data_IF_130564566265
#
_entry.id   IF_130564566265
#
_cell.length_a   1.000
_cell.length_b   1.000
_cell.length_c   1.000
_cell.angle_alpha   90.00
_cell.angle_beta   90.00
_cell.angle_gamma   90.00
#
_symmetry.space_group_name_H-M   'P 1'
#
loop_
_entity.id
_entity.type
_entity.pdbx_description
1 polymer ?
#
# COMPACT_ATOMS: atom_id res chain seq x y z
N UNK A 1 6.85 9.28 -14.93
CA UNK A 1 6.30 7.63 -13.75
C UNK A 1 6.81 6.92 -14.94
N UNK A 2 7.93 6.03 -14.68
CA UNK A 2 7.88 4.70 -15.36
C UNK A 2 7.13 3.56 -14.68
N UNK A 3 6.52 2.40 -15.19
CA UNK A 3 6.74 1.13 -14.18
C UNK A 3 7.11 0.19 -14.96
N UNK A 4 8.07 -0.25 -14.64
CA UNK A 4 8.84 -1.62 -15.49
C UNK A 4 8.71 -2.71 -14.15
N UNK A 5 8.50 -3.76 -14.98
CA UNK A 5 8.42 -5.48 -14.60
C UNK A 5 9.78 -5.76 -13.93
N UNK A 6 9.80 -6.21 -12.93
CA UNK A 6 10.88 -7.04 -12.30
C UNK A 6 10.78 -8.51 -12.16
N UNK A 7 9.48 -8.71 -11.52
CA UNK A 7 9.23 -10.40 -11.25
C UNK A 7 8.19 -10.62 -11.61
N UNK A 8 7.78 -11.71 -11.53
CA UNK A 8 6.20 -12.34 -11.39
C UNK A 8 5.70 -12.04 -10.09
N UNK A 9 4.76 -11.91 -10.29
CA UNK A 9 3.75 -11.39 -9.08
C UNK A 9 2.53 -11.70 -9.18
N UNK A 10 2.04 -12.67 -8.97
CA UNK A 10 0.04 -13.60 -9.01
C UNK A 10 0.01 -13.45 -9.98
N UNK A 11 -0.69 -13.32 -10.91
CA UNK A 11 -1.43 -12.64 -12.28
C UNK A 11 0.06 -12.40 -13.15
N UNK A 12 0.67 -11.45 -12.80
CA UNK A 12 1.15 -10.53 -13.68
C UNK A 12 2.79 -11.38 -14.25
N UNK A 13 2.93 -11.69 -15.14
CA UNK A 13 3.92 -12.51 -15.97
C UNK A 13 4.99 -11.58 -16.04
N UNK A 14 4.88 -10.43 -16.98
CA UNK A 14 5.32 -9.77 -18.27
C UNK A 14 3.97 -8.76 -18.38
N UNK A 15 4.91 -7.64 -18.63
CA UNK A 15 4.53 -6.21 -19.58
C UNK A 15 5.76 -5.76 -20.04
N UNK A 16 5.46 -4.87 -20.97
CA UNK A 16 6.57 -4.28 -21.76
C UNK A 16 5.94 -2.49 -20.83
N UNK A 17 7.37 -1.81 -20.28
CA UNK A 17 7.24 -0.87 -19.44
C UNK A 17 6.18 0.58 -19.90
N UNK A 18 5.68 0.64 -19.13
CA UNK A 18 4.16 2.08 -18.87
C UNK A 18 4.68 2.92 -18.21
N UNK A 19 4.87 4.43 -19.40
CA UNK A 19 4.65 5.22 -19.30
C UNK A 19 3.20 5.66 -18.30
N UNK A 20 3.58 6.92 -17.17
CA UNK A 20 2.21 7.19 -16.35
C UNK A 20 2.17 8.52 -15.84
N UNK A 21 1.77 8.91 -15.96
CA UNK A 21 1.12 10.64 -15.34
C UNK A 21 1.27 10.19 -13.36
N UNK A 22 1.50 11.58 -13.07
CA UNK A 22 1.37 11.50 -11.84
C UNK A 22 -0.04 11.32 -11.21
N UNK A 23 -1.13 11.80 -11.78
CA UNK A 23 -2.47 10.95 -11.63
C UNK A 23 -3.08 9.66 -12.82
N UNK A 24 -3.09 8.76 -12.31
CA UNK A 24 -3.45 7.82 -13.64
C UNK A 24 -4.99 6.89 -12.67
N UNK A 25 -5.44 6.94 -13.32
CA UNK A 25 -6.88 5.59 -13.24
C UNK A 25 -6.55 4.24 -14.17
N UNK A 26 -6.44 3.34 -13.34
CA UNK A 26 -6.17 2.05 -13.72
C UNK A 26 -7.97 1.49 -13.54
N UNK A 27 -8.48 0.97 -14.92
CA UNK A 27 -9.71 0.53 -15.09
C UNK A 27 -9.69 -0.41 -16.13
N UNK A 28 -10.75 -1.45 -16.01
CA UNK A 28 -10.60 -3.21 -16.41
C UNK A 28 -12.02 -3.91 -15.83
N UNK A 29 -11.99 -5.05 -16.63
CA UNK A 29 -12.47 -5.73 -15.93
C UNK A 29 -12.47 -6.49 -14.52
N UNK A 30 -13.55 -7.06 -13.89
CA UNK A 30 -13.40 -7.86 -12.58
C UNK A 30 -12.20 -9.01 -12.95
N UNK A 31 -11.25 -8.97 -12.44
CA UNK A 31 -10.54 -10.46 -12.59
C UNK A 31 -9.20 -10.05 -13.50
N UNK A 32 -9.12 -8.63 -13.99
CA UNK A 32 -8.40 -8.31 -14.90
C UNK A 32 -6.66 -7.96 -14.19
N UNK A 33 -6.56 -8.22 -12.72
CA UNK A 33 -5.22 -7.97 -12.91
C UNK A 33 -5.17 -6.85 -11.57
N UNK A 34 -6.29 -5.49 -11.67
CA UNK A 34 -6.18 -4.12 -11.11
C UNK A 34 -5.12 -4.28 -9.86
N UNK A 35 -6.19 -5.21 -8.89
CA UNK A 35 -5.37 -5.41 -7.79
C UNK A 35 -4.07 -5.92 -7.59
N UNK A 36 -3.74 -6.58 -8.03
CA UNK A 36 -2.61 -7.23 -8.63
C UNK A 36 -1.33 -6.14 -8.89
N UNK A 37 -1.83 -5.91 -9.80
CA UNK A 37 -0.94 -4.45 -10.27
C UNK A 37 -0.71 -3.15 -9.41
N UNK A 38 -1.62 -2.82 -8.67
CA UNK A 38 -1.36 -2.01 -7.21
C UNK A 38 0.01 -3.01 -6.27
N UNK A 39 -0.76 -4.19 -5.96
CA UNK A 39 -0.55 -4.72 -4.46
C UNK A 39 1.56 -5.22 -5.33
N UNK A 40 1.33 -5.44 -6.74
CA UNK A 40 3.11 -5.60 -7.13
C UNK A 40 4.17 -4.36 -7.29
N UNK A 41 3.20 -3.49 -6.97
CA UNK A 41 3.95 -1.73 -6.88
C UNK A 41 4.36 -2.00 -5.52
N UNK A 42 3.40 -2.19 -4.41
CA UNK A 42 3.58 -1.72 -2.80
C UNK A 42 4.95 -2.65 -3.01
N UNK A 43 4.62 -4.37 -2.76
CA UNK A 43 6.27 -4.64 -2.67
C UNK A 43 6.95 -5.08 -3.41
N UNK A 44 7.01 -4.77 -4.47
CA UNK A 44 8.81 -4.36 -5.35
C UNK A 44 8.56 -5.08 -6.47
N UNK A 45 7.80 -6.19 -6.51
CA UNK A 45 7.53 -6.87 -8.02
C UNK A 45 7.66 -6.02 -9.57
N UNK A 46 7.14 -4.91 -9.02
CA UNK A 46 7.03 -3.69 -10.43
C UNK A 46 7.47 -2.36 -9.60
N UNK A 47 8.78 -2.05 -10.77
CA UNK A 47 9.65 -0.61 -10.06
C UNK A 47 8.79 0.65 -10.52
N UNK A 48 8.50 1.60 -9.99
CA UNK A 48 8.22 2.92 -10.49
C UNK A 48 9.50 3.60 -10.34
N UNK A 49 9.66 3.97 -11.67
CA UNK A 49 11.26 4.71 -12.11
C UNK A 49 11.99 5.67 -10.70
N UNK A 50 13.10 4.47 -10.14
CA UNK A 50 13.60 5.47 -8.83
C UNK A 50 12.98 5.67 -8.09
N UNK A 51 11.77 5.36 -7.89
CA UNK A 51 10.95 5.13 -6.16
C UNK A 51 10.94 3.88 -5.60
N UNK A 52 11.64 3.85 -4.40
CA UNK A 52 12.06 2.80 -3.47
C UNK A 52 10.80 2.11 -3.09
N UNK A 53 9.97 0.75 -3.00
CA UNK A 53 8.79 0.53 -2.60
C UNK A 53 8.52 0.92 -1.38
N UNK A 54 9.67 1.03 -0.37
CA UNK A 54 9.09 1.90 0.92
C UNK A 54 8.63 3.14 0.94
N UNK A 55 8.93 3.59 0.01
CA UNK A 55 7.91 5.00 -0.10
C UNK A 55 6.39 5.32 -0.92
N UNK A 56 6.83 3.41 -0.95
CA UNK A 56 4.80 3.66 -1.83
C UNK A 56 3.87 3.05 -0.60
N UNK A 57 2.91 3.71 -0.82
CA UNK A 57 1.88 3.42 -0.03
C UNK A 57 0.87 2.95 -0.59
N UNK A 58 0.05 1.88 -0.21
CA UNK A 58 -0.90 1.10 -0.40
C UNK A 58 -1.97 1.44 0.25
N UNK A 59 -3.47 2.18 -0.41
CA UNK A 59 -4.36 1.91 0.54
C UNK A 59 -5.22 1.30 -0.49
N UNK A 60 -6.51 0.74 0.71
CA UNK A 60 -7.55 0.34 -0.09
C UNK A 60 -9.02 0.86 1.08
N UNK A 61 -10.48 0.75 0.75
CA UNK A 61 -11.49 1.03 1.31
C UNK A 61 -11.42 0.48 2.96
N UNK A 62 -10.70 -0.41 3.40
CA UNK A 62 -10.69 -1.16 4.60
C UNK A 62 -9.35 -0.47 5.65
N UNK A 63 -8.52 0.02 5.01
CA UNK A 63 -7.85 0.90 5.47
C UNK A 63 -7.43 2.24 5.68
N UNK A 64 -7.85 3.04 4.78
CA UNK A 64 -8.25 4.28 4.36
C UNK A 64 -9.24 5.27 5.17
N UNK A 65 -8.77 5.61 6.52
CA UNK A 65 -9.60 6.46 7.94
C UNK A 65 -8.97 7.76 7.34
N UNK A 66 -9.65 8.88 7.40
CA UNK A 66 -9.61 10.10 7.48
C UNK A 66 -10.26 10.54 9.10
N UNK A 67 -8.38 11.02 9.68
CA UNK A 67 -8.75 11.22 10.73
C UNK A 67 -9.16 12.51 11.13
N UNK A 68 -10.16 13.31 11.49
CA UNK A 68 -10.89 14.26 11.22
C UNK A 68 -10.76 14.88 12.96
N UNK A 69 -10.41 14.24 13.52
CA UNK A 69 -10.02 14.39 14.87
C UNK A 69 -8.67 15.34 15.19
N UNK A 70 -8.08 15.75 13.97
CA UNK A 70 -6.68 16.56 14.44
C UNK A 70 -7.46 18.15 14.07
N UNK A 71 -7.58 18.76 15.41
CA UNK A 71 -8.01 20.57 15.69
C UNK A 71 -6.16 20.64 14.67
N UNK A 72 -7.13 21.67 13.91
CA UNK A 72 -6.08 22.40 13.08
C UNK A 72 -5.06 23.50 14.23
N UNK A 73 -3.54 23.20 14.22
CA UNK A 73 -2.39 23.55 14.65
C UNK A 73 -2.99 25.20 15.03
N UNK A 74 -3.40 25.39 16.23
CA UNK A 74 -3.44 26.66 16.80
C UNK A 74 -1.96 26.87 17.86
N UNK A 75 -1.88 28.35 16.37
CA UNK A 75 -0.24 28.50 16.22
C UNK A 75 0.33 28.25 17.81
N UNK A 76 1.44 27.71 18.33
CA UNK A 76 2.38 27.34 19.60
C UNK A 76 3.07 26.31 19.35
N UNK A 77 4.22 26.37 19.27
CA UNK A 77 5.43 25.57 19.17
C UNK A 77 5.22 24.01 19.62
N UNK A 78 4.99 23.41 18.77
CA UNK A 78 5.34 21.70 19.16
C UNK A 78 5.79 21.08 17.96
N UNK A 79 7.53 20.78 17.89
CA UNK A 79 7.96 19.68 17.37
C UNK A 79 7.25 18.83 15.91
N UNK A 80 6.59 18.97 14.54
CA UNK A 80 5.85 17.85 14.45
C UNK A 80 7.17 16.53 14.41
N UNK A 81 7.06 15.25 15.13
CA UNK A 81 7.06 14.57 14.86
C UNK A 81 6.58 13.68 13.63
N UNK A 82 6.84 14.09 12.68
CA UNK A 82 5.93 13.34 11.53
C UNK A 82 6.18 11.74 11.51
N UNK A 83 5.62 11.00 12.90
CA UNK A 83 5.79 9.73 13.32
C UNK A 83 4.80 9.41 11.91
N UNK A 84 5.40 9.34 10.58
CA UNK A 84 4.51 8.33 9.65
C UNK A 84 3.16 7.19 10.22
N UNK A 85 2.54 7.31 10.68
CA UNK A 85 2.04 6.08 11.67
C UNK A 85 1.77 5.09 10.71
N UNK A 86 2.73 4.06 11.00
CA UNK A 86 2.92 3.17 10.37
C UNK A 86 1.47 2.04 10.80
N UNK A 87 0.86 1.81 9.86
CA UNK A 87 -0.57 1.50 9.37
C UNK A 87 -0.66 0.00 10.83
N UNK A 88 -0.77 0.59 11.65
CA UNK A 88 -1.07 -0.44 12.76
C UNK A 88 -1.81 -1.53 12.20
N UNK A 89 -2.88 -1.46 11.47
CA UNK A 89 -3.95 -2.31 11.24
C UNK A 89 -3.28 -3.71 11.25
N UNK A 90 -1.85 -3.77 10.00
CA UNK A 90 -1.39 -5.05 9.44
C UNK A 90 -0.87 -5.27 10.82
N UNK A 91 -0.35 -4.58 12.30
CA UNK A 91 0.11 -5.51 13.03
C UNK A 91 -1.14 -5.89 14.22
N UNK A 92 -2.47 -5.19 14.00
CA UNK A 92 -3.54 -6.11 14.69
C UNK A 92 -4.00 -6.90 14.07
N UNK A 93 -4.17 -7.30 12.78
CA UNK A 93 -4.56 -8.29 12.11
C UNK A 93 -3.45 -9.35 12.32
N UNK A 94 -2.27 -9.41 12.28
CA UNK A 94 -1.22 -10.17 12.31
C UNK A 94 -1.35 -11.07 14.40
N UNK A 95 -1.69 -10.33 15.07
CA UNK A 95 -2.10 -10.65 16.37
C UNK A 95 -3.47 -11.11 16.55
N UNK A 96 -4.25 -10.90 15.94
CA UNK A 96 -5.73 -11.78 15.97
C UNK A 96 -5.45 -13.06 15.43
N UNK A 97 -5.01 -13.36 14.14
CA UNK A 97 -4.46 -14.79 13.65
C UNK A 97 -3.64 -15.49 14.22
N UNK A 98 -2.90 -14.74 14.85
CA UNK A 98 -1.66 -15.59 15.68
C UNK A 98 -3.00 -16.04 17.26
N UNK A 99 -3.31 -15.39 17.66
CA UNK A 99 -4.54 -15.76 18.52
C UNK A 99 -5.45 -16.94 18.42
N UNK A 100 -6.03 -16.93 17.34
CA UNK A 100 -6.57 -17.53 17.00
C UNK A 100 -6.12 -19.21 16.34
N UNK A 101 -4.89 -18.98 16.17
CA UNK A 101 -4.12 -20.60 15.61
C UNK A 101 -3.79 -21.08 16.84
N UNK A 102 -3.17 -20.36 18.01
CA UNK A 102 -3.33 -20.99 19.46
C UNK A 102 -4.36 -21.56 20.47
N UNK A 103 -5.54 -21.18 19.84
CA UNK A 103 -6.61 -21.75 20.52
C UNK A 103 -7.48 -22.83 19.69
N UNK A 104 -6.85 -22.75 18.78
CA UNK A 104 -7.51 -24.08 18.06
C UNK A 104 -6.68 -25.54 18.31
N UNK A 105 -5.27 -25.28 18.60
CA UNK A 105 -4.32 -26.43 18.77
C UNK A 105 -4.45 -26.89 20.89
N UNK A 106 -4.90 -25.97 21.20
CA UNK A 106 -5.19 -26.37 22.65
C UNK A 106 -6.35 -27.30 23.65
#
# INVERSE_FOLDING_TARGET
MELVYQKDFKSIKQFDPITIADFSIITGLNGSGKTHLLQSIENGSIELEGIPATEVIYYNYSDFSLNYDIPLPTNGNRSQNTDVSKNTAKETYARKSSALTQRINS
#
